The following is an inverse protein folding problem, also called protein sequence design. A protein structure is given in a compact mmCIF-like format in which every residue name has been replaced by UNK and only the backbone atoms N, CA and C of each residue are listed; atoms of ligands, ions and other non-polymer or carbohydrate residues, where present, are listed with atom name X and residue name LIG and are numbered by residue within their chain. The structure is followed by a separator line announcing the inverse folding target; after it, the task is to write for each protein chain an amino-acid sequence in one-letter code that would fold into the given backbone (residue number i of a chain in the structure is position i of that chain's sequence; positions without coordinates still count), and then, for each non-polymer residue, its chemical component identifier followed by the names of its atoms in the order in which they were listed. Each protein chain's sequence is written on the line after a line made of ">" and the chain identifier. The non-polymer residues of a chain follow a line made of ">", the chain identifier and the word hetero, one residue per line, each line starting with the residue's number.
data_IF_247492431488
#
_entry.id   IF_247492431488
#
_cell.length_a   1.000
_cell.length_b   1.000
_cell.length_c   1.000
_cell.angle_alpha   90.00
_cell.angle_beta   90.00
_cell.angle_gamma   90.00
#
_symmetry.space_group_name_H-M   'P 1'
#
loop_
_entity.id
_entity.type
_entity.pdbx_description
1 polymer ?
#
# COMPACT_ATOMS: atom_id res chain seq x y z
N UNK A 1 21.58 12.09 22.12
CA UNK A 1 21.24 10.79 21.77
C UNK A 1 19.90 10.35 21.91
N UNK A 2 19.34 9.97 23.24
CA UNK A 2 18.18 9.55 23.60
C UNK A 2 16.99 9.73 23.10
N UNK A 3 16.90 11.29 22.81
CA UNK A 3 15.89 11.92 22.11
C UNK A 3 15.27 11.13 21.19
N UNK A 4 16.39 10.85 20.41
CA UNK A 4 16.18 11.07 18.61
C UNK A 4 15.23 9.62 18.80
N UNK A 5 16.31 8.72 19.16
CA UNK A 5 15.95 7.11 19.17
C UNK A 5 13.92 7.09 20.07
N UNK A 6 13.76 7.57 20.79
CA UNK A 6 12.56 8.02 21.38
C UNK A 6 11.60 8.52 20.45
N UNK A 7 12.38 9.75 19.85
CA UNK A 7 11.55 10.19 18.84
C UNK A 7 10.79 9.34 17.58
N UNK A 8 11.74 8.08 16.91
CA UNK A 8 11.62 7.76 16.29
C UNK A 8 10.55 6.39 16.36
N UNK A 9 10.78 6.07 18.01
CA UNK A 9 9.83 4.98 18.35
C UNK A 9 8.62 5.73 18.64
N UNK A 10 8.24 6.59 18.80
CA UNK A 10 7.00 7.18 18.96
C UNK A 10 6.10 7.41 17.48
N UNK A 11 6.61 7.90 16.57
CA UNK A 11 6.71 7.77 15.19
C UNK A 11 5.82 6.83 14.63
N UNK A 12 6.80 5.60 14.66
CA UNK A 12 6.30 4.26 14.44
C UNK A 12 5.05 3.98 15.27
N UNK A 13 5.09 3.84 16.69
CA UNK A 13 3.76 3.98 17.58
C UNK A 13 2.66 4.82 16.81
N UNK A 14 3.19 5.98 16.10
CA UNK A 14 1.56 6.97 15.61
C UNK A 14 1.21 6.09 14.49
N UNK A 15 2.39 6.09 13.74
CA UNK A 15 1.67 5.28 12.51
C UNK A 15 1.10 4.39 12.87
N UNK A 16 1.28 3.24 13.67
CA UNK A 16 0.33 2.15 13.93
C UNK A 16 -0.46 2.39 14.51
N UNK A 17 -0.93 3.28 15.28
CA UNK A 17 -2.25 4.01 15.56
C UNK A 17 -3.16 4.38 14.82
N UNK A 18 -2.86 5.47 13.97
CA UNK A 18 -3.48 5.67 12.79
C UNK A 18 -3.65 4.77 11.57
N UNK A 19 -3.28 3.84 11.61
CA UNK A 19 -3.23 2.86 10.44
C UNK A 19 -4.13 1.67 11.51
N UNK A 20 -4.62 1.82 12.69
CA UNK A 20 -5.34 1.31 13.62
C UNK A 20 -6.76 1.70 13.69
N UNK A 21 -6.87 2.96 13.73
CA UNK A 21 -7.77 3.87 13.59
C UNK A 21 -8.73 3.89 12.14
N UNK A 22 -8.02 3.72 11.40
CA UNK A 22 -8.40 3.80 10.09
C UNK A 22 -8.59 2.63 9.57
N UNK A 23 -8.02 1.11 10.16
CA UNK A 23 -8.64 -0.10 9.95
C UNK A 23 -9.83 0.01 10.91
N UNK A 24 -10.66 0.44 11.94
CA UNK A 24 -11.69 0.56 13.03
C UNK A 24 -12.78 1.05 12.21
N UNK A 25 -12.67 2.16 11.77
CA UNK A 25 -13.61 2.77 10.64
C UNK A 25 -14.21 2.29 9.58
N UNK A 26 -13.13 1.12 8.79
CA UNK A 26 -13.58 -0.13 7.94
C UNK A 26 -14.42 -0.99 8.67
N UNK A 27 -13.79 -1.59 9.48
CA UNK A 27 -14.55 -2.65 10.19
C UNK A 27 -15.66 -2.09 10.49
N UNK A 28 -16.27 -1.49 11.20
CA UNK A 28 -17.33 -0.99 12.11
C UNK A 28 -18.65 -1.08 10.59
N UNK A 29 -18.67 -0.40 9.76
CA UNK A 29 -19.62 -0.24 8.71
C UNK A 29 -19.61 -1.69 7.94
N UNK A 30 -18.21 -2.45 7.98
CA UNK A 30 -18.32 -3.38 7.38
C UNK A 30 -19.26 -4.96 8.14
N UNK A 31 -19.30 -5.03 9.72
CA UNK A 31 -19.98 -5.82 10.53
C UNK A 31 -20.96 -4.61 10.12
N UNK A 32 -21.41 -3.85 10.47
CA UNK A 32 -23.20 -3.22 10.09
C UNK A 32 -23.49 -4.02 9.01
N UNK A 33 -22.85 -3.69 7.84
CA UNK A 33 -23.84 -4.61 6.70
C UNK A 33 -24.14 -5.79 7.07
N UNK A 34 -22.71 -6.71 7.37
CA UNK A 34 -23.16 -8.32 7.64
C UNK A 34 -24.17 -8.83 8.56
N UNK A 35 -24.34 -7.57 9.49
CA UNK A 35 -25.63 -8.01 10.44
C UNK A 35 -26.60 -7.68 9.87
N UNK A 36 -27.19 -6.85 8.52
CA UNK A 36 -28.02 -6.27 8.45
C UNK A 36 -28.54 -7.63 7.19
N UNK A 37 -27.20 -7.51 6.42
CA UNK A 37 -27.47 -8.91 5.44
C UNK A 37 -28.19 -10.48 6.70
N UNK A 38 -27.12 -10.95 7.47
CA UNK A 38 -28.00 -11.66 7.84
C UNK A 38 -29.00 -11.64 8.66
N UNK A 39 -29.48 -10.86 9.02
CA UNK A 39 -30.87 -10.80 9.06
C UNK A 39 -32.09 -10.53 8.20
N UNK A 40 -31.86 -10.49 7.47
CA UNK A 40 -32.33 -10.28 5.59
C UNK A 40 -32.64 -11.66 5.07
N UNK A 41 -31.51 -12.08 5.17
CA UNK A 41 -31.32 -13.86 5.12
C UNK A 41 -32.30 -14.65 6.11
N UNK A 42 -32.36 -14.55 7.29
CA UNK A 42 -32.98 -15.34 8.54
C UNK A 42 -34.28 -14.83 7.76
N UNK A 43 -34.98 -13.89 7.75
CA UNK A 43 -36.22 -13.40 7.52
C UNK A 43 -37.06 -14.34 5.79
N UNK A 44 -36.01 -14.48 5.23
CA UNK A 44 -36.43 -14.80 3.69
C UNK A 44 -37.01 -14.37 2.40
N UNK A 45 -36.94 -12.86 3.15
CA UNK A 45 -37.02 -11.80 2.25
C UNK A 45 -36.40 -10.84 1.44
N UNK A 46 -36.25 -11.59 0.27
CA UNK A 46 -35.82 -11.45 -1.23
C UNK A 46 -35.17 -9.83 -1.49
N UNK A 47 -36.67 -9.41 -1.52
CA UNK A 47 -37.06 -7.88 -1.66
C UNK A 47 -35.71 -7.05 -0.64
N UNK A 48 -35.94 -6.93 0.23
CA UNK A 48 -35.13 -6.57 1.29
C UNK A 48 -33.46 -7.03 1.01
N UNK A 49 -33.25 -8.25 1.04
CA UNK A 49 -32.28 -8.53 0.57
C UNK A 49 -31.26 -7.88 -0.24
N UNK A 50 -32.17 -7.66 -1.38
CA UNK A 50 -31.80 -7.27 -2.66
C UNK A 50 -31.48 -5.55 -2.38
N UNK A 51 -32.69 -4.73 -1.82
CA UNK A 51 -32.14 -3.61 -1.51
C UNK A 51 -31.00 -3.00 -0.41
N UNK A 52 -30.95 -4.09 0.77
CA UNK A 52 -29.76 -4.04 1.47
C UNK A 52 -28.24 -4.35 0.35
N UNK A 53 -28.37 -5.55 -0.48
CA UNK A 53 -27.93 -5.65 -1.50
C UNK A 53 -26.98 -3.75 -2.11
N UNK A 54 -27.89 -3.42 -2.96
CA UNK A 54 -28.03 -2.08 -3.64
C UNK A 54 -27.37 -1.11 -2.57
N UNK A 55 -27.26 -1.15 -1.19
CA UNK A 55 -27.45 -0.32 0.07
C UNK A 55 -25.22 -0.92 0.23
N UNK A 56 -25.71 -1.95 0.57
CA UNK A 56 -23.88 -2.83 0.34
C UNK A 56 -23.05 -1.99 -0.71
N UNK A 57 -23.57 -1.99 -1.70
CA UNK A 57 -22.32 -1.61 -3.07
C UNK A 57 -22.24 0.04 -3.16
N UNK A 58 -23.03 0.65 -3.00
CA UNK A 58 -23.31 2.02 -2.84
C UNK A 58 -21.58 2.65 -1.42
N UNK A 59 -22.18 1.07 -0.21
CA UNK A 59 -21.43 1.99 1.01
C UNK A 59 -19.79 1.16 0.21
N UNK A 60 -19.63 0.11 -0.31
CA UNK A 60 -18.40 -0.35 -0.35
C UNK A 60 -17.85 0.48 -1.83
N UNK A 61 -18.40 1.10 -2.54
CA UNK A 61 -18.06 1.60 -3.05
C UNK A 61 -17.44 3.16 -2.81
N UNK A 62 -17.73 3.54 -1.96
CA UNK A 62 -17.75 4.80 -1.36
C UNK A 62 -16.45 4.49 -0.20
N UNK A 63 -16.25 3.25 0.68
CA UNK A 63 -15.05 2.84 1.16
C UNK A 63 -13.90 2.53 0.67
N UNK A 64 -14.13 2.13 -0.71
CA UNK A 64 -13.04 1.43 -1.78
C UNK A 64 -12.50 2.91 -1.90
N UNK A 65 -13.36 4.08 -2.27
CA UNK A 65 -12.38 5.13 -2.70
C UNK A 65 -11.81 5.89 -1.36
N UNK A 66 -12.21 5.76 -0.12
CA UNK A 66 -11.99 6.14 0.50
C UNK A 66 -10.33 5.21 1.04
N UNK A 67 -10.56 3.89 1.03
CA UNK A 67 -9.28 3.40 1.38
C UNK A 67 -8.12 3.60 0.47
N UNK A 68 -8.44 4.04 -0.95
CA UNK A 68 -7.07 4.11 -2.08
C UNK A 68 -6.66 5.34 -1.68
N UNK A 69 -8.02 6.64 -1.16
CA UNK A 69 -7.23 7.72 -1.10
C UNK A 69 -6.24 8.01 0.09
N UNK A 70 -6.75 6.68 1.58
CA UNK A 70 -6.26 6.72 2.76
C UNK A 70 -4.98 5.94 2.34
N UNK A 71 -4.40 4.86 1.42
CA UNK A 71 -3.51 4.32 0.71
C UNK A 71 -2.86 5.50 0.57
N UNK A 72 -3.16 5.73 -0.24
CA UNK A 72 -2.40 6.87 -1.03
C UNK A 72 -1.81 7.79 -0.62
N UNK A 73 -2.39 8.52 0.75
CA UNK A 73 -1.84 9.30 1.72
C UNK A 73 -1.04 8.91 2.93
N UNK A 74 -1.47 7.31 2.93
CA UNK A 74 -0.15 6.72 3.94
C UNK A 74 1.27 6.42 3.11
N UNK A 75 0.76 5.90 1.58
CA UNK A 75 2.21 5.67 1.15
C UNK A 75 2.73 6.93 1.08
N UNK A 76 2.56 8.23 1.18
CA UNK A 76 3.16 9.12 0.78
C UNK A 76 4.25 9.34 2.31
N UNK A 77 2.90 9.59 3.54
CA UNK A 77 3.85 9.51 4.77
C UNK A 77 4.65 8.30 4.92
N UNK A 78 4.70 7.10 4.56
CA UNK A 78 4.99 6.39 4.99
C UNK A 78 6.39 6.08 4.10
N UNK A 79 6.74 6.98 2.91
CA UNK A 79 8.05 6.81 1.93
C UNK A 79 9.17 7.73 2.84
N UNK A 80 8.61 8.87 4.12
CA UNK A 80 9.24 9.42 4.82
C UNK A 80 9.84 8.67 6.10
N UNK A 81 9.08 7.63 6.35
CA UNK A 81 9.20 6.77 7.84
C UNK A 81 10.25 5.59 6.84
N UNK A 82 10.30 5.15 6.13
CA UNK A 82 10.57 3.63 5.40
C UNK A 82 10.98 4.23 4.35
N UNK A 83 12.32 4.76 4.47
CA UNK A 83 12.80 4.89 2.92
C UNK A 83 13.04 3.53 2.00
N UNK A 84 12.80 3.99 0.87
CA UNK A 84 13.07 2.91 -0.38
C UNK A 84 14.42 2.12 -0.43
N UNK A 85 15.61 3.23 -0.05
CA UNK A 85 17.12 2.87 -0.06
C UNK A 85 16.87 1.74 1.36
N UNK A 86 16.45 2.18 2.18
CA UNK A 86 16.83 1.27 3.27
C UNK A 86 15.89 -0.39 3.81
N UNK A 87 14.89 -0.19 2.64
CA UNK A 87 14.47 -1.21 2.42
C UNK A 87 14.79 -2.01 1.43
N UNK A 88 15.60 -1.76 0.44
CA UNK A 88 16.36 -2.40 -0.72
C UNK A 88 17.80 -2.69 -0.38
N UNK A 89 18.36 -2.38 0.77
CA UNK A 89 19.59 -2.97 1.16
C UNK A 89 18.89 -3.83 2.42
N UNK A 90 18.11 -3.83 3.32
CA UNK A 90 17.46 -4.90 3.98
C UNK A 90 17.26 -6.18 3.37
N UNK A 91 16.27 -6.17 1.87
CA UNK A 91 15.73 -7.05 1.21
C UNK A 91 17.42 -7.65 0.79
N UNK A 92 18.53 -7.13 0.18
CA UNK A 92 19.55 -7.51 -0.09
C UNK A 92 20.10 -7.83 1.21
N UNK A 93 20.21 -7.77 2.22
CA UNK A 93 21.10 -8.38 3.41
C UNK A 93 20.23 -9.91 4.06
N UNK A 94 18.63 -9.47 3.68
CA UNK A 94 18.02 -10.95 4.11
C UNK A 94 17.94 -11.81 2.91
N UNK A 95 18.41 -11.34 1.54
CA UNK A 95 18.53 -11.99 0.51
C UNK A 95 20.02 -12.84 0.78
N UNK A 96 20.91 -12.03 1.47
CA UNK A 96 22.63 -12.60 1.04
C UNK A 96 22.08 -13.69 2.21
N UNK A 97 21.77 -13.61 3.26
CA UNK A 97 21.59 -14.48 4.70
C UNK A 97 20.63 -15.63 4.28
N UNK A 98 19.85 -15.98 3.33
CA UNK A 98 18.89 -16.83 3.17
C UNK A 98 19.46 -17.28 1.55
N UNK A 99 20.85 -16.78 0.93
CA UNK A 99 21.53 -17.59 -0.15
C UNK A 99 20.11 -17.18 -1.23
N UNK A 100 19.08 -16.34 -1.37
CA UNK A 100 18.55 -15.74 -2.26
C UNK A 100 18.96 -14.17 -3.17
N UNK A 101 19.37 -14.95 -4.16
CA UNK A 101 19.53 -13.66 -5.32
C UNK A 101 18.26 -12.64 -5.58
N UNK A 102 18.05 -11.89 -4.59
CA UNK A 102 17.09 -10.79 -5.12
C UNK A 102 17.58 -9.72 -6.12
N UNK A 103 16.85 -10.10 -7.38
CA UNK A 103 16.81 -9.06 -8.28
C UNK A 103 15.85 -7.66 -8.25
N UNK A 104 16.46 -7.20 -6.91
CA UNK A 104 15.21 -5.70 -6.76
C UNK A 104 15.29 -5.07 -8.24
N UNK A 105 14.38 -6.06 -8.74
CA UNK A 105 13.52 -5.44 -9.68
C UNK A 105 11.64 -4.75 -9.18
N UNK A 106 11.77 -3.66 -8.90
CA UNK A 106 10.33 -3.64 -8.11
C UNK A 106 9.28 -4.21 -9.19
N UNK A 107 8.21 -4.47 -8.74
CA UNK A 107 7.39 -5.45 -10.27
C UNK A 107 6.52 -4.40 -11.11
N UNK A 108 7.47 -3.86 -11.87
CA UNK A 108 6.66 -3.50 -13.09
C UNK A 108 5.35 -3.78 -13.22
N UNK A 109 4.16 -3.59 -13.11
CA UNK A 109 3.17 -4.04 -14.03
C UNK A 109 3.12 -4.48 -15.11
N UNK A 110 2.95 -5.59 -15.54
CA UNK A 110 2.50 -6.23 -17.14
C UNK A 110 3.68 -5.76 -18.06
N UNK A 111 4.05 -7.11 -18.72
CA UNK A 111 4.48 -7.11 -20.54
C UNK A 111 5.08 -6.39 -21.17
N UNK A 112 6.27 -7.26 -21.24
CA UNK A 112 6.72 -8.06 -22.74
C UNK A 112 8.14 -8.61 -22.33
N UNK A 113 8.20 -9.87 -22.67
CA UNK A 113 8.98 -10.96 -22.82
C UNK A 113 10.39 -10.51 -24.19
N UNK A 114 11.17 -10.07 -23.78
CA UNK A 114 12.60 -10.18 -24.88
C UNK A 114 14.10 -9.95 -24.15
N UNK A 115 15.16 -10.69 -24.60
CA UNK A 115 16.06 -11.54 -24.69
C UNK A 115 17.02 -10.30 -23.83
N UNK A 116 17.83 -10.94 -23.17
CA UNK A 116 19.16 -10.79 -22.84
C UNK A 116 19.84 -9.29 -23.51
N UNK A 117 20.79 -8.36 -22.72
CA UNK A 117 21.67 -7.72 -23.10
C UNK A 117 22.32 -6.78 -22.09
N UNK A 118 23.02 -7.29 -21.57
CA UNK A 118 24.38 -5.83 -21.04
C UNK A 118 23.40 -5.37 -19.59
N UNK A 119 23.90 -5.88 -18.49
CA UNK A 119 23.58 -5.22 -16.82
C UNK A 119 24.87 -4.08 -16.77
N UNK A 120 24.57 -3.15 -17.31
CA UNK A 120 25.17 -1.84 -17.07
C UNK A 120 24.40 -1.40 -15.58
N UNK A 121 24.57 -1.44 -14.11
CA UNK A 121 24.45 -1.12 -13.25
C UNK A 121 24.24 0.30 -13.43
N UNK A 122 23.14 0.79 -14.03
CA UNK A 122 22.44 2.25 -13.75
C UNK A 122 21.94 2.90 -12.32
N UNK A 123 23.03 3.35 -12.24
CA UNK A 123 22.82 4.15 -10.56
C UNK A 123 21.63 5.27 -10.69
N UNK A 124 20.68 5.10 -9.13
CA UNK A 124 19.70 5.79 -9.18
C UNK A 124 20.40 7.74 -9.81
N UNK A 125 21.21 7.89 -9.89
CA UNK A 125 21.40 9.58 -9.79
C UNK A 125 21.54 9.52 -11.37
N UNK A 126 21.87 8.33 -11.86
CA UNK A 126 21.95 8.16 -13.80
C UNK A 126 20.91 8.64 -14.05
N UNK A 127 19.69 7.90 -13.75
CA UNK A 127 18.24 8.22 -14.12
C UNK A 127 17.82 9.51 -13.59
N UNK A 128 18.47 10.13 -12.60
CA UNK A 128 17.68 11.48 -12.06
C UNK A 128 18.44 12.69 -12.71
N UNK A 129 19.29 12.31 -13.42
CA UNK A 129 20.54 13.25 -14.45
C UNK A 129 19.69 12.74 -15.85
N UNK A 130 19.26 11.85 -16.33
CA UNK A 130 18.66 11.51 -17.54
C UNK A 130 17.37 12.14 -17.59
N UNK A 131 16.63 12.13 -16.50
CA UNK A 131 15.51 12.59 -16.40
C UNK A 131 14.91 14.05 -16.53
N UNK A 132 16.36 14.65 -15.37
CA UNK A 132 16.47 16.67 -15.81
C UNK A 132 16.75 16.75 -17.49
N UNK A 133 17.52 15.83 -17.91
CA UNK A 133 17.79 16.27 -19.31
C UNK A 133 16.71 16.52 -20.34
N UNK A 134 16.37 15.42 -20.03
CA UNK A 134 14.82 15.04 -20.96
C UNK A 134 13.44 16.18 -20.62
N UNK A 135 13.92 16.83 -19.06
CA UNK A 135 12.38 17.44 -19.01
C UNK A 135 12.91 19.21 -19.17
N UNK A 136 14.48 19.29 -19.70
CA UNK A 136 15.28 20.41 -20.03
C UNK A 136 15.10 20.43 -21.44
N UNK A 137 14.27 19.65 -22.29
CA UNK A 137 14.61 18.90 -23.84
C UNK A 137 13.16 19.55 -24.75
N UNK A 138 12.23 19.29 -23.25
CA UNK A 138 10.75 19.89 -23.12
C UNK A 138 10.47 20.98 -23.09
#
# INVERSE_FOLDING_TARGET
>A
MNYLCLSSHLDVVVAHLDTQAKMTMISKPTSSIVKSLESSLNTGNLLKMSETMDSFERQFVNMEVQVEFMKSSMAGSTSLSTPEDQIGSLMQQVADDYGLKVSVRPPQAANHAISSMDEEKVSKDDLSRRLAELKARG
#
